data_IF_277684487684
#
_entry.id   IF_277684487684
#
_cell.length_a   1.000
_cell.length_b   1.000
_cell.length_c   1.000
_cell.angle_alpha   90.00
_cell.angle_beta   90.00
_cell.angle_gamma   90.00
#
_symmetry.space_group_name_H-M   'P 1'
#
loop_
_entity.id
_entity.type
_entity.pdbx_description
1 polymer ?
#
# COMPACT_ATOMS: atom_id res chain seq x y z
N UNK A 1 -6.19 0.03 -14.49
CA UNK A 1 -4.58 -0.06 -13.74
C UNK A 1 -4.48 0.60 -12.51
N UNK A 2 -4.22 -0.11 -11.22
CA UNK A 2 -3.68 0.33 -10.61
C UNK A 2 -2.77 1.50 -10.17
N UNK A 3 -2.46 2.62 -9.54
CA UNK A 3 -1.64 3.83 -9.72
C UNK A 3 -0.64 3.58 -8.69
N UNK A 4 -0.01 2.54 -8.62
CA UNK A 4 1.04 2.10 -7.88
C UNK A 4 2.02 3.26 -7.94
N UNK A 5 2.82 3.27 -6.51
CA UNK A 5 4.35 4.58 -6.61
C UNK A 5 5.41 3.46 -5.96
N UNK A 6 6.29 3.72 -6.17
CA UNK A 6 7.77 3.88 -6.74
C UNK A 6 8.32 4.82 -5.41
N UNK A 7 9.27 4.24 -4.43
CA UNK A 7 10.24 4.82 -3.58
C UNK A 7 11.63 4.23 -4.57
N UNK A 8 12.39 4.83 -4.40
CA UNK A 8 13.69 4.52 -5.05
C UNK A 8 14.30 4.83 -3.98
N UNK A 9 15.27 3.41 -3.68
CA UNK A 9 16.29 3.30 -2.25
C UNK A 9 17.39 3.03 -2.31
N UNK A 10 17.63 2.48 -3.56
CA UNK A 10 19.10 2.62 -4.60
C UNK A 10 19.41 2.98 -6.03
N UNK A 11 20.09 2.70 -6.68
CA UNK A 11 20.26 2.40 -7.99
C UNK A 11 19.77 0.80 -8.47
N UNK A 12 19.38 -0.13 -8.09
CA UNK A 12 19.12 -1.03 -7.99
C UNK A 12 17.53 -1.32 -7.11
N UNK A 13 17.26 -1.06 -6.17
CA UNK A 13 16.38 -1.48 -5.47
C UNK A 13 15.64 -0.43 -5.74
N UNK A 14 14.29 -0.32 -5.59
CA UNK A 14 12.75 0.28 -5.36
C UNK A 14 11.76 -0.80 -4.72
N UNK A 15 10.91 0.28 -4.04
CA UNK A 15 10.29 -0.33 -3.40
C UNK A 15 9.00 -0.04 -3.67
N UNK A 16 7.64 -0.57 -4.09
CA UNK A 16 6.43 -0.66 -4.51
C UNK A 16 5.41 -0.34 -3.12
N UNK A 17 4.74 0.25 -3.42
CA UNK A 17 3.97 0.96 -2.63
C UNK A 17 2.26 1.57 -3.08
N UNK A 18 1.26 1.24 -2.10
CA UNK A 18 0.08 1.78 -2.24
C UNK A 18 0.00 3.20 -1.20
N UNK A 19 -0.06 4.01 -1.23
CA UNK A 19 -0.62 5.44 -0.21
C UNK A 19 -2.04 6.01 -0.36
N UNK A 20 -2.72 6.41 0.67
CA UNK A 20 -3.58 7.53 0.53
C UNK A 20 -3.37 8.17 1.68
N UNK A 21 -2.79 9.37 1.26
CA UNK A 21 -2.34 10.34 1.90
C UNK A 21 -3.85 11.34 2.42
N UNK A 22 -3.81 11.43 3.61
CA UNK A 22 -5.17 11.91 3.96
C UNK A 22 -5.01 12.73 5.36
N UNK A 23 -5.60 13.70 5.67
CA UNK A 23 -4.89 14.78 7.13
C UNK A 23 -6.31 13.71 8.20
N UNK A 24 -6.39 12.74 8.36
CA UNK A 24 -6.87 12.04 9.42
C UNK A 24 -5.48 11.70 10.22
N UNK A 25 -5.75 11.24 11.65
CA UNK A 25 -4.66 10.84 12.67
C UNK A 25 -4.86 9.53 12.76
N UNK A 26 -5.82 9.01 11.72
CA UNK A 26 -5.67 7.55 11.59
C UNK A 26 -5.39 6.79 10.45
N UNK A 27 -4.87 6.09 10.51
CA UNK A 27 -4.38 5.08 9.16
C UNK A 27 -4.09 3.67 9.20
N UNK A 28 -4.45 3.04 8.30
CA UNK A 28 -4.09 1.66 8.34
C UNK A 28 -3.13 1.10 7.61
N UNK A 29 -2.15 0.26 8.08
CA UNK A 29 -0.53 -0.40 7.61
C UNK A 29 -0.99 -1.66 7.32
N UNK A 30 -0.83 -2.15 5.98
CA UNK A 30 -0.91 -3.51 5.79
C UNK A 30 0.27 -3.62 5.22
N UNK A 31 0.42 -5.03 5.60
CA UNK A 31 1.53 -6.01 4.94
C UNK A 31 1.29 -7.30 4.67
N UNK A 32 1.61 -7.68 3.67
CA UNK A 32 0.63 -8.77 2.76
C UNK A 32 1.62 -9.95 3.55
N UNK A 33 1.53 -11.23 3.15
CA UNK A 33 1.72 -12.32 3.46
C UNK A 33 2.93 -13.12 2.41
N UNK A 34 3.89 -13.73 3.40
CA UNK A 34 5.08 -14.68 1.76
C UNK A 34 4.45 -14.88 0.83
N UNK A 35 5.42 -14.62 -0.38
CA UNK A 35 4.79 -14.57 -1.59
C UNK A 35 3.80 -14.18 -2.52
N UNK A 36 2.79 -13.22 -1.64
CA UNK A 36 1.92 -12.75 -1.78
C UNK A 36 2.25 -11.13 -2.30
N UNK A 37 1.58 -10.33 -3.25
CA UNK A 37 2.24 -9.12 -3.34
C UNK A 37 0.86 -8.14 -2.92
N UNK A 38 0.76 -6.95 -3.69
CA UNK A 38 0.10 -5.72 -2.45
C UNK A 38 -1.52 -5.96 -3.65
N UNK A 39 -1.51 -6.96 -4.62
CA UNK A 39 -2.50 -6.57 -5.55
C UNK A 39 -3.68 -7.71 -5.34
N UNK A 40 -3.55 -8.09 -4.19
CA UNK A 40 -4.70 -9.14 -3.32
C UNK A 40 -5.71 -8.38 -3.08
N UNK A 41 -6.87 -9.35 -2.82
CA UNK A 41 -8.22 -9.16 -2.45
C UNK A 41 -8.35 -8.18 -1.40
N UNK A 42 -7.59 -9.10 -0.18
CA UNK A 42 -7.57 -8.70 1.45
C UNK A 42 -6.73 -6.81 1.06
N UNK A 43 -6.16 -6.33 0.55
CA UNK A 43 -5.26 -5.29 0.29
C UNK A 43 -6.50 -4.32 -0.12
N UNK A 44 -7.21 -4.68 -1.41
CA UNK A 44 -7.64 -3.96 -2.17
C UNK A 44 -9.30 -3.33 -1.15
N UNK A 45 -9.46 -4.69 -0.27
CA UNK A 45 -10.41 -4.53 0.56
C UNK A 45 -10.04 -3.01 1.70
N UNK A 46 -9.20 -3.40 2.34
CA UNK A 46 -8.77 -2.46 3.27
C UNK A 46 -8.79 -1.05 2.49
N UNK A 47 -8.30 -0.77 1.37
CA UNK A 47 -7.79 0.17 0.55
C UNK A 47 -9.55 0.76 0.08
N UNK A 48 -10.48 0.26 -0.23
CA UNK A 48 -11.65 0.41 -0.71
C UNK A 48 -12.58 0.91 1.18
N UNK A 49 -12.09 0.23 2.03
CA UNK A 49 -12.65 0.86 3.07
C UNK A 49 -11.76 1.89 3.72
N UNK A 50 -10.14 1.96 3.61
CA UNK A 50 -9.78 3.36 4.15
C UNK A 50 -9.93 4.23 3.41
N UNK A 51 -10.75 4.36 1.83
CA UNK A 51 -11.35 5.57 0.78
C UNK A 51 -12.78 5.73 1.68
N UNK A 52 -13.46 4.85 1.78
CA UNK A 52 -15.12 5.06 2.37
C UNK A 52 -15.25 5.74 3.69
N UNK A 53 -14.42 5.50 4.41
CA UNK A 53 -13.56 5.81 5.64
C UNK A 53 -13.44 7.23 6.34
N UNK A 54 -12.17 7.94 5.13
CA UNK A 54 -11.55 9.08 5.16
C UNK A 54 -10.16 8.60 5.79
N UNK A 55 -9.61 7.07 5.97
CA UNK A 55 -8.46 6.97 6.54
C UNK A 55 -7.44 7.03 5.76
N UNK A 56 -6.33 7.17 6.58
CA UNK A 56 -4.96 6.80 5.64
C UNK A 56 -4.70 5.70 5.19
N UNK A 57 -4.04 5.01 4.50
CA UNK A 57 -3.58 4.00 4.02
C UNK A 57 -2.11 3.77 3.42
N UNK A 58 -1.74 2.70 3.99
CA UNK A 58 -0.56 2.45 3.14
C UNK A 58 0.05 1.15 3.03
N UNK A 59 0.09 0.46 2.38
CA UNK A 59 0.28 -1.10 1.63
C UNK A 59 1.60 -1.06 0.99
N UNK A 60 2.60 -1.84 1.47
CA UNK A 60 4.29 -2.09 0.93
C UNK A 60 4.31 -3.49 0.61
N UNK A 61 5.08 -3.85 -0.88
CA UNK A 61 5.42 -4.30 -1.56
C UNK A 61 7.00 -5.05 -0.85
N UNK A 62 7.34 -6.07 -0.36
CA UNK A 62 8.63 -6.32 -0.25
C UNK A 62 9.69 -6.76 -1.50
N UNK A 63 10.67 -6.34 -1.28
CA UNK A 63 11.31 -6.83 -2.80
C UNK A 63 12.13 -8.15 -2.21
N UNK A 64 11.35 -8.66 -3.36
CA UNK A 64 12.12 -10.40 -3.42
C UNK A 64 13.54 -10.23 -4.81
#
# INVERSE_FOLDING_TARGET
>A
MSNFKYLKISKSKKLRYLSINRSSNLSIVFLHGFMSDIEGDKTKNFLKYSKKRGLGFLAVEYSG
#
